data_IF_496212614197
#
_entry.id   IF_496212614197
#
_cell.length_a   1.000
_cell.length_b   1.000
_cell.length_c   1.000
_cell.angle_alpha   90.00
_cell.angle_beta   90.00
_cell.angle_gamma   90.00
#
_symmetry.space_group_name_H-M   'P 1'
#
loop_
_entity.id
_entity.type
_entity.pdbx_description
1 polymer ?
#
# COMPACT_ATOMS: atom_id res chain seq x y z
N UNK A 1 19.59 27.94 -28.00
CA UNK A 1 18.38 27.47 -27.13
C UNK A 1 18.19 28.31 -25.54
N UNK A 2 17.23 29.10 -25.37
CA UNK A 2 16.86 29.93 -23.93
C UNK A 2 16.74 29.07 -22.97
N UNK A 3 17.93 28.97 -21.95
CA UNK A 3 17.94 28.12 -20.60
C UNK A 3 16.57 28.72 -19.93
N UNK A 4 15.70 27.91 -19.02
CA UNK A 4 15.03 28.05 -18.00
C UNK A 4 15.38 28.31 -17.40
N UNK A 5 14.93 29.55 -16.66
CA UNK A 5 15.28 29.84 -14.86
C UNK A 5 15.00 28.93 -13.73
N UNK A 6 16.00 29.18 -12.80
CA UNK A 6 15.72 28.34 -12.02
C UNK A 6 14.45 28.52 -10.69
N UNK A 7 14.26 29.86 -10.74
CA UNK A 7 12.72 30.75 -10.75
C UNK A 7 11.28 29.80 -10.92
N UNK A 8 11.87 29.37 -12.31
CA UNK A 8 10.88 28.92 -12.85
C UNK A 8 10.91 26.90 -13.08
N UNK A 9 11.17 26.73 -12.80
CA UNK A 9 11.70 25.29 -12.20
C UNK A 9 11.50 24.92 -11.06
N UNK A 10 11.92 25.38 -10.11
CA UNK A 10 11.69 25.21 -8.48
C UNK A 10 10.28 25.42 -8.28
N UNK A 11 9.38 26.10 -8.68
CA UNK A 11 7.30 26.13 -8.49
C UNK A 11 6.91 25.29 -9.31
N UNK A 12 7.38 24.58 -10.03
CA UNK A 12 7.05 23.29 -10.94
C UNK A 12 6.97 22.64 -9.82
N UNK A 13 8.46 21.81 -9.97
CA UNK A 13 8.96 20.74 -9.13
C UNK A 13 8.39 20.70 -8.03
N UNK A 14 8.11 21.35 -6.71
CA UNK A 14 7.17 21.94 -5.89
C UNK A 14 5.66 21.16 -6.10
N UNK A 15 5.09 21.83 -7.36
CA UNK A 15 3.72 21.08 -7.81
C UNK A 15 4.00 19.75 -8.44
N UNK A 16 5.25 19.11 -8.57
CA UNK A 16 5.49 17.65 -9.16
C UNK A 16 5.42 16.46 -8.47
N UNK A 17 5.89 17.14 -6.61
CA UNK A 17 6.39 16.03 -5.48
C UNK A 17 5.12 16.39 -4.40
N UNK A 18 4.37 15.51 -3.85
CA UNK A 18 3.47 15.88 -3.03
C UNK A 18 3.94 14.83 -1.48
N UNK A 19 4.23 15.40 -0.71
CA UNK A 19 4.30 14.67 0.69
C UNK A 19 2.62 14.50 1.31
N UNK A 20 2.62 13.35 1.79
CA UNK A 20 1.55 13.25 2.91
C UNK A 20 1.93 12.43 4.21
N UNK A 21 1.29 13.11 5.24
CA UNK A 21 1.85 12.15 6.66
C UNK A 21 0.60 11.22 6.53
N UNK A 22 0.83 10.38 7.04
CA UNK A 22 0.39 8.90 7.57
C UNK A 22 0.87 7.98 8.72
N UNK A 23 0.79 9.12 9.95
CA UNK A 23 0.81 8.00 10.76
C UNK A 23 0.35 9.04 11.94
N UNK A 24 -0.15 8.24 13.21
CA UNK A 24 -1.42 8.42 14.27
C UNK A 24 -1.05 9.49 14.74
N UNK A 25 -0.24 10.66 14.21
CA UNK A 25 0.11 11.84 15.53
C UNK A 25 -1.29 12.34 16.32
N UNK A 26 -2.56 12.15 15.32
CA UNK A 26 -3.46 12.69 16.28
C UNK A 26 -3.74 13.19 17.80
N UNK A 27 -3.29 11.97 18.45
CA UNK A 27 -3.14 11.76 19.97
C UNK A 27 -2.24 12.91 20.45
N UNK A 28 -1.15 13.12 20.25
CA UNK A 28 -0.15 14.16 20.06
C UNK A 28 -0.56 15.18 20.12
N UNK A 29 -0.87 16.04 18.96
CA UNK A 29 -1.92 16.98 19.15
C UNK A 29 -2.67 17.45 19.67
N UNK A 30 -3.53 16.78 20.29
CA UNK A 30 -4.27 16.81 21.28
C UNK A 30 -4.38 17.19 22.82
N UNK A 31 -2.71 16.13 23.02
CA UNK A 31 -2.80 16.39 24.36
C UNK A 31 -1.39 17.16 24.63
N UNK A 32 -1.77 17.86 25.37
CA UNK A 32 -0.22 18.21 26.11
C UNK A 32 0.60 17.36 27.13
N UNK A 33 2.00 17.06 26.46
CA UNK A 33 3.01 16.30 27.00
C UNK A 33 4.05 16.79 27.64
N UNK A 34 3.39 16.96 29.06
CA UNK A 34 4.86 17.80 29.79
C UNK A 34 4.32 19.38 29.74
N UNK A 35 3.02 19.57 29.31
CA UNK A 35 2.59 21.10 29.81
C UNK A 35 2.52 21.67 28.52
N UNK A 36 3.23 21.14 27.26
CA UNK A 36 3.67 21.81 25.82
C UNK A 36 2.51 21.06 25.00
N UNK A 37 2.62 22.10 24.08
CA UNK A 37 1.36 21.64 23.20
C UNK A 37 2.88 20.97 21.57
N UNK A 38 3.26 19.58 21.73
CA UNK A 38 4.03 19.18 20.51
C UNK A 38 3.36 19.75 19.32
N UNK A 39 3.68 20.56 18.75
CA UNK A 39 2.83 20.84 17.28
C UNK A 39 3.93 21.08 16.60
N UNK A 40 3.81 19.69 15.43
CA UNK A 40 4.36 19.76 14.50
C UNK A 40 4.05 20.73 13.34
N UNK A 41 4.39 21.91 12.62
CA UNK A 41 4.25 22.75 12.05
C UNK A 41 4.37 22.05 10.58
N UNK A 42 3.57 21.25 10.05
CA UNK A 42 3.44 20.60 8.86
C UNK A 42 2.95 21.67 7.32
N UNK A 43 2.88 22.48 7.69
CA UNK A 43 3.04 23.61 6.40
C UNK A 43 4.04 24.16 6.16
N UNK A 44 5.05 24.54 7.08
CA UNK A 44 6.55 24.51 7.06
C UNK A 44 7.09 23.42 6.22
N UNK A 45 6.81 22.54 6.30
CA UNK A 45 7.61 21.16 5.47
C UNK A 45 7.35 21.10 4.53
N UNK A 46 5.78 21.53 3.42
CA UNK A 46 4.83 21.22 2.60
C UNK A 46 4.25 20.11 2.78
N UNK A 47 4.12 19.47 4.14
CA UNK A 47 3.18 18.01 3.97
C UNK A 47 2.30 18.36 4.78
N UNK A 48 1.24 17.73 3.91
CA UNK A 48 -0.14 17.29 3.31
C UNK A 48 -0.52 16.47 4.57
N UNK A 49 -1.79 17.04 5.83
CA UNK A 49 -2.32 16.18 6.25
C UNK A 49 -4.07 15.90 6.18
N UNK A 50 -4.42 14.97 6.88
CA UNK A 50 -5.73 14.93 7.27
C UNK A 50 -5.80 15.94 7.97
N UNK A 51 -7.42 16.11 8.20
CA UNK A 51 -8.37 17.13 9.32
C UNK A 51 -8.07 16.47 10.14
N UNK A 52 -7.89 17.35 10.91
CA UNK A 52 -7.73 17.26 12.26
C UNK A 52 -6.26 16.15 12.69
N UNK A 53 -5.75 16.04 11.67
CA UNK A 53 -4.32 14.71 12.00
C UNK A 53 -4.72 13.43 12.45
N UNK A 54 -6.37 13.35 11.83
CA UNK A 54 -6.58 12.12 12.06
C UNK A 54 -6.18 10.81 10.91
N UNK A 55 -5.78 9.63 11.10
CA UNK A 55 -4.92 8.57 10.50
C UNK A 55 -5.38 8.23 9.20
N UNK A 56 -7.23 8.11 9.68
CA UNK A 56 -7.87 8.16 7.98
C UNK A 56 -8.73 9.33 7.95
N UNK A 57 -8.59 10.02 6.68
CA UNK A 57 -9.54 11.08 6.43
C UNK A 57 -9.78 11.79 5.53
N UNK A 58 -9.27 12.82 4.99
CA UNK A 58 -9.37 13.56 3.56
C UNK A 58 -8.53 13.37 2.67
N UNK A 59 -7.50 13.01 2.66
CA UNK A 59 -6.26 13.13 2.01
C UNK A 59 -6.09 11.69 1.69
N UNK A 60 -5.95 11.15 2.83
CA UNK A 60 -5.32 9.38 2.69
C UNK A 60 -5.43 8.97 3.42
N UNK A 61 -6.11 7.17 3.11
CA UNK A 61 -6.82 6.09 3.86
C UNK A 61 -6.51 5.04 3.87
N UNK A 62 -5.99 4.15 5.08
CA UNK A 62 -5.13 3.00 4.43
C UNK A 62 -6.49 1.88 5.43
N UNK A 63 -6.11 0.58 4.36
CA UNK A 63 -7.02 -0.44 5.14
C UNK A 63 -6.33 -1.46 4.99
N UNK A 64 -6.33 -1.62 6.60
CA UNK A 64 -5.35 -3.22 7.05
C UNK A 64 -5.56 -4.26 6.89
N UNK A 65 -5.17 -5.34 6.75
CA UNK A 65 -5.83 -6.39 6.37
C UNK A 65 -6.94 -7.20 7.07
N UNK A 66 -6.18 -6.86 9.01
CA UNK A 66 -7.39 -7.40 10.03
C UNK A 66 -8.59 -6.40 9.98
N UNK A 67 -9.04 -5.61 9.36
CA UNK A 67 -10.23 -4.46 9.59
C UNK A 67 -10.78 -4.62 8.52
N UNK A 68 -10.15 -4.80 7.29
CA UNK A 68 -10.77 -4.28 5.91
C UNK A 68 -11.47 -6.03 5.34
N UNK A 69 -12.83 -6.15 4.97
CA UNK A 69 -13.64 -6.53 4.46
C UNK A 69 -13.16 -8.41 5.29
N UNK A 70 -13.25 -9.32 4.63
CA UNK A 70 -13.04 -10.40 5.61
C UNK A 70 -12.09 -11.26 5.04
N UNK A 71 -10.81 -10.38 4.79
CA UNK A 71 -9.52 -11.06 4.39
C UNK A 71 -8.89 -12.56 5.05
N UNK A 72 -8.92 -13.39 4.12
CA UNK A 72 -8.57 -14.95 4.32
C UNK A 72 -7.23 -14.95 4.78
N UNK A 73 -6.75 -15.45 5.98
CA UNK A 73 -5.55 -15.45 6.23
C UNK A 73 -5.42 -17.42 7.24
N UNK A 74 -3.97 -17.62 7.78
CA UNK A 74 -4.13 -18.69 8.62
C UNK A 74 -3.10 -17.47 9.82
N UNK A 75 -4.06 -17.70 10.88
CA UNK A 75 -3.22 -17.03 12.29
C UNK A 75 -1.69 -17.29 12.25
N UNK A 76 -1.09 -16.26 12.31
CA UNK A 76 0.53 -16.90 12.74
C UNK A 76 1.37 -17.76 11.74
N UNK A 77 0.84 -18.19 10.60
CA UNK A 77 1.16 -18.86 9.58
C UNK A 77 0.71 -20.22 10.12
N UNK A 78 -0.06 -20.52 10.67
CA UNK A 78 -0.58 -21.69 11.44
C UNK A 78 -1.56 -22.29 10.68
N UNK A 79 -1.82 -23.56 9.90
CA UNK A 79 -2.73 -23.88 9.52
C UNK A 79 -3.83 -24.62 9.78
N UNK A 80 -3.73 -24.87 11.13
CA UNK A 80 -5.00 -24.88 12.14
C UNK A 80 -5.70 -23.97 12.63
N UNK A 81 -5.55 -22.68 12.34
CA UNK A 81 -6.25 -21.42 12.55
C UNK A 81 -6.63 -20.79 11.21
N UNK A 82 -7.16 -21.23 10.61
CA UNK A 82 -7.99 -20.19 9.35
C UNK A 82 -8.81 -19.57 9.76
N UNK A 83 -8.66 -18.03 9.54
CA UNK A 83 -9.55 -16.91 9.60
C UNK A 83 -10.13 -16.34 8.51
N UNK A 84 -11.39 -16.56 8.25
CA UNK A 84 -12.04 -16.97 6.99
C UNK A 84 -11.90 -17.48 5.89
N UNK A 85 -11.73 -18.89 6.25
CA UNK A 85 -11.31 -19.47 5.63
C UNK A 85 -9.68 -19.74 5.54
N UNK A 86 -8.65 -19.13 5.21
CA UNK A 86 -7.51 -19.19 5.34
C UNK A 86 -6.50 -18.65 4.27
N UNK A 87 -7.39 -19.11 2.76
CA UNK A 87 -7.29 -18.61 1.69
C UNK A 87 -8.51 -18.00 0.66
N UNK A 88 -8.25 -17.56 -0.79
CA UNK A 88 -9.14 -17.12 -1.25
C UNK A 88 -9.96 -18.64 -1.85
N UNK A 89 -9.78 -19.67 -2.05
CA UNK A 89 -10.15 -20.84 -2.50
C UNK A 89 -11.57 -21.26 -1.54
N UNK A 90 -11.06 -20.58 -0.29
CA UNK A 90 -12.13 -21.68 1.01
C UNK A 90 -12.62 -20.15 1.48
N UNK A 91 -12.43 -18.92 1.24
CA UNK A 91 -13.35 -17.86 1.65
C UNK A 91 -14.64 -17.79 0.97
N UNK A 92 -15.37 -16.89 1.42
CA UNK A 92 -16.75 -16.22 1.22
C UNK A 92 -16.47 -15.33 0.64
N UNK A 93 -16.28 -15.16 -1.30
CA UNK A 93 -15.97 -13.38 -1.19
C UNK A 93 -16.84 -12.76 -1.36
N UNK A 94 -18.18 -12.88 -1.77
CA UNK A 94 -19.63 -12.49 -1.66
C UNK A 94 -19.73 -11.55 0.01
N UNK A 95 -19.51 -12.53 1.09
CA UNK A 95 -19.45 -11.75 2.66
C UNK A 95 -18.00 -10.93 2.32
N UNK A 96 -16.98 -10.99 2.12
CA UNK A 96 -15.80 -10.43 1.99
C UNK A 96 -16.25 -8.91 1.26
N UNK A 97 -16.74 -8.73 -0.02
CA UNK A 97 -17.22 -7.80 -0.29
C UNK A 97 -18.07 -7.16 0.40
N UNK A 98 -19.38 -7.46 1.38
CA UNK A 98 -20.68 -7.01 1.59
C UNK A 98 -19.50 -6.02 2.83
N UNK A 99 -19.13 -7.08 3.71
CA UNK A 99 -17.79 -6.42 4.66
C UNK A 99 -16.90 -5.04 4.05
N UNK A 100 -16.60 -5.33 3.01
CA UNK A 100 -15.55 -3.88 2.74
C UNK A 100 -16.22 -2.86 2.49
N UNK A 101 -17.44 -2.83 1.26
CA UNK A 101 -18.11 -2.06 1.33
C UNK A 101 -18.65 -1.27 2.53
N UNK A 102 -19.11 -1.84 3.57
CA UNK A 102 -19.19 -1.82 4.95
C UNK A 102 -17.82 -0.54 5.41
N UNK A 103 -16.94 -1.06 5.35
CA UNK A 103 -15.66 -0.91 6.06
C UNK A 103 -15.17 0.44 5.21
N UNK A 104 -15.38 0.55 3.73
CA UNK A 104 -15.19 1.95 2.98
C UNK A 104 -16.36 2.61 3.95
N UNK A 105 -17.54 2.20 3.80
CA UNK A 105 -18.41 3.61 3.76
C UNK A 105 -18.29 4.07 5.13
N UNK A 106 -17.62 3.79 6.28
CA UNK A 106 -17.73 3.67 7.72
C UNK A 106 -15.89 5.02 7.34
N UNK A 107 -15.23 4.15 6.99
CA UNK A 107 -13.73 4.89 6.64
C UNK A 107 -13.77 6.17 5.70
N UNK A 108 -14.55 6.48 4.72
CA UNK A 108 -14.42 7.35 3.89
C UNK A 108 -15.94 7.72 3.40
N UNK A 109 -16.44 8.19 4.35
CA UNK A 109 -17.78 8.52 4.70
C UNK A 109 -18.66 9.75 3.11
N UNK A 110 -17.17 10.24 2.79
CA UNK A 110 -17.39 11.08 1.55
C UNK A 110 -17.48 10.39 0.28
N UNK A 111 -18.54 10.37 -0.68
CA UNK A 111 -18.23 9.71 -1.84
C UNK A 111 -17.74 10.08 -2.51
N UNK A 112 -17.34 11.49 -2.67
CA UNK A 112 -16.69 12.34 -3.05
C UNK A 112 -15.02 12.25 -3.60
N UNK A 113 -14.57 11.63 -2.20
CA UNK A 113 -13.65 11.38 -1.35
C UNK A 113 -12.54 11.57 -3.64
N UNK A 114 -11.21 12.43 -3.23
CA UNK A 114 -10.30 11.97 -4.15
C UNK A 114 -8.91 12.04 -3.65
N UNK A 115 -8.94 11.70 -2.43
CA UNK A 115 -7.58 11.38 -1.77
C UNK A 115 -7.08 9.61 -1.98
N UNK A 116 -6.05 9.17 -1.53
CA UNK A 116 -5.71 8.38 -1.71
C UNK A 116 -6.46 7.14 -0.47
N UNK A 117 -6.55 5.81 -1.54
CA UNK A 117 -7.51 4.74 -0.37
C UNK A 117 -5.93 3.57 -0.25
N UNK A 118 -5.31 3.09 0.21
CA UNK A 118 -4.47 1.97 0.41
C UNK A 118 -4.78 0.94 0.86
N UNK A 119 -4.95 -0.09 0.06
CA UNK A 119 -5.41 -1.64 0.68
C UNK A 119 -3.93 -2.15 0.86
N UNK A 120 -3.67 -2.77 2.42
CA UNK A 120 -2.84 -2.94 2.84
C UNK A 120 -3.39 -4.97 3.27
N UNK A 121 -2.99 -4.98 1.97
CA UNK A 121 -2.74 -7.20 1.82
C UNK A 121 -1.33 -7.60 2.06
N UNK A 122 -0.96 -8.54 3.18
CA UNK A 122 0.30 -9.03 3.50
C UNK A 122 0.13 -10.51 3.51
N UNK A 123 -0.61 -10.71 4.49
CA UNK A 123 -0.35 -12.09 4.83
C UNK A 123 -0.38 -13.38 3.61
N UNK A 124 -0.78 -13.32 2.55
CA UNK A 124 -0.35 -13.84 1.39
C UNK A 124 -0.02 -13.18 0.36
N UNK A 125 0.59 -12.99 -0.64
CA UNK A 125 0.98 -13.05 -1.74
C UNK A 125 0.29 -13.14 -2.71
N UNK A 126 0.23 -12.54 -4.51
CA UNK A 126 -0.74 -12.78 -5.43
C UNK A 126 -0.09 -13.89 -5.79
N UNK A 127 1.16 -13.96 -6.37
CA UNK A 127 1.31 -15.29 -6.81
C UNK A 127 2.20 -16.38 -5.90
N UNK A 128 1.98 -17.43 -6.57
CA UNK A 128 1.73 -18.93 -5.62
C UNK A 128 3.90 -18.83 -5.63
N UNK A 129 4.36 -18.54 -5.95
CA UNK A 129 6.45 -18.21 -5.97
C UNK A 129 6.48 -17.41 -4.97
N UNK A 130 6.02 -16.31 -4.34
CA UNK A 130 6.26 -15.05 -3.82
C UNK A 130 5.70 -15.74 -2.09
N UNK A 131 5.12 -16.77 -1.91
CA UNK A 131 4.63 -16.97 -0.86
C UNK A 131 5.33 -18.24 0.18
N UNK A 132 6.83 -18.64 -0.73
CA UNK A 132 7.75 -19.63 -0.24
C UNK A 132 8.54 -18.69 1.11
N UNK A 133 8.71 -17.40 -0.02
CA UNK A 133 9.47 -16.53 1.04
C UNK A 133 9.07 -15.54 1.89
N UNK A 134 9.46 -16.18 3.21
CA UNK A 134 8.99 -15.59 4.86
C UNK A 134 7.89 -16.56 5.27
N UNK A 135 8.04 -17.89 4.75
CA UNK A 135 6.67 -19.27 5.46
C UNK A 135 5.59 -18.65 5.24
N UNK A 136 4.88 -17.48 4.30
CA UNK A 136 3.79 -17.45 4.25
C UNK A 136 3.03 -18.83 3.54
N UNK A 137 2.48 -19.67 4.87
CA UNK A 137 1.87 -20.98 4.33
C UNK A 137 0.91 -20.80 3.80
N UNK A 138 0.15 -20.90 2.31
CA UNK A 138 -0.98 -21.07 1.87
C UNK A 138 -0.78 -22.42 1.56
N UNK A 139 -2.10 -22.88 2.28
CA UNK A 139 -2.11 -24.68 1.86
C UNK A 139 -2.82 -24.89 0.20
N UNK A 140 -2.24 -25.57 -0.38
CA UNK A 140 -2.78 -25.33 -1.64
C UNK A 140 -2.49 -26.79 -2.20
N UNK A 141 -3.78 -27.46 -3.00
CA UNK A 141 -4.03 -28.61 -4.02
C UNK A 141 -3.52 -27.77 -5.46
N UNK A 142 -4.03 -27.02 -5.85
CA UNK A 142 -3.44 -26.60 -7.31
C UNK A 142 -2.83 -25.27 -7.56
N UNK A 143 -1.99 -24.81 -8.24
CA UNK A 143 -1.54 -23.52 -8.80
C UNK A 143 -2.12 -22.78 -9.81
N UNK A 144 -3.00 -23.85 -10.33
CA UNK A 144 -4.15 -22.55 -11.13
C UNK A 144 -5.05 -22.04 -10.68
N UNK A 145 -5.83 -23.08 -9.56
CA UNK A 145 -6.73 -22.24 -8.74
C UNK A 145 -6.24 -21.63 -8.21
N UNK A 146 -5.18 -21.42 -7.41
CA UNK A 146 -4.49 -20.19 -7.07
C UNK A 146 -4.35 -19.05 -7.62
N UNK A 147 -3.81 -19.11 -9.03
CA UNK A 147 -3.76 -17.81 -9.71
C UNK A 147 -5.29 -17.57 -10.19
N UNK A 148 -5.99 -18.15 -10.39
CA UNK A 148 -7.62 -17.64 -10.73
C UNK A 148 -8.07 -16.75 -9.47
N UNK A 149 -8.42 -17.82 -8.54
CA UNK A 149 -9.08 -16.70 -7.15
C UNK A 149 -8.38 -16.25 -6.40
N UNK A 150 -7.04 -15.88 -6.36
CA UNK A 150 -6.27 -14.94 -5.46
C UNK A 150 -6.12 -13.53 -6.37
N UNK A 151 -5.98 -13.73 -7.87
CA UNK A 151 -6.50 -12.54 -8.54
C UNK A 151 -7.86 -12.27 -8.75
N UNK A 152 -8.72 -13.27 -9.06
CA UNK A 152 -9.83 -12.56 -8.63
C UNK A 152 -10.13 -12.00 -7.56
N UNK A 153 -9.40 -12.28 -6.38
CA UNK A 153 -9.71 -11.79 -4.83
C UNK A 153 -9.35 -10.56 -4.88
N UNK A 154 -8.19 -10.16 -5.28
CA UNK A 154 -7.71 -8.72 -5.52
C UNK A 154 -8.52 -7.50 -6.68
N UNK A 155 -8.82 -8.58 -7.42
CA UNK A 155 -9.56 -7.38 -8.61
C UNK A 155 -11.56 -6.95 -7.88
N UNK A 156 -11.52 -7.67 -7.44
CA UNK A 156 -12.77 -7.88 -6.75
C UNK A 156 -12.82 -6.55 -5.76
N UNK A 157 -12.05 -6.62 -5.48
CA UNK A 157 -11.92 -5.99 -4.00
C UNK A 157 -11.86 -4.19 -4.19
N UNK A 158 -10.68 -4.29 -5.00
CA UNK A 158 -10.56 -2.82 -5.77
C UNK A 158 -11.45 -2.39 -6.63
N UNK A 159 -12.00 -3.02 -7.73
CA UNK A 159 -13.44 -2.80 -8.41
C UNK A 159 -14.88 -2.10 -7.14
N UNK A 160 -14.90 -2.63 -6.65
CA UNK A 160 -15.59 -2.56 -5.36
C UNK A 160 -15.25 -1.10 -4.92
N UNK A 161 -14.37 -0.74 -4.38
CA UNK A 161 -13.66 0.32 -3.65
C UNK A 161 -13.93 1.66 -5.13
N UNK A 162 -13.30 1.32 -6.28
CA UNK A 162 -13.64 2.20 -7.17
C UNK A 162 -14.80 2.43 -7.93
N UNK A 163 -15.72 1.74 -8.02
CA UNK A 163 -17.37 1.94 -8.15
C UNK A 163 -18.11 2.26 -6.80
N UNK A 164 -17.90 2.13 -5.74
CA UNK A 164 -18.36 3.19 -4.93
C UNK A 164 -18.00 4.54 -4.28
N UNK A 165 -16.05 4.84 -4.63
CA UNK A 165 -15.87 5.92 -4.25
C UNK A 165 -14.83 6.06 -5.65
N UNK A 166 -15.22 6.68 -6.73
CA UNK A 166 -14.91 6.61 -8.24
C UNK A 166 -13.81 7.96 -8.50
N UNK A 167 -13.70 8.95 -7.27
CA UNK A 167 -12.51 10.17 -7.20
C UNK A 167 -10.85 9.50 -6.44
N UNK A 168 -11.64 8.57 -6.04
CA UNK A 168 -10.57 7.87 -5.28
C UNK A 168 -9.16 7.44 -6.16
N UNK A 169 -8.27 7.38 -5.35
CA UNK A 169 -6.84 7.05 -6.01
C UNK A 169 -6.55 5.59 -4.95
N UNK A 170 -6.90 4.51 -6.05
CA UNK A 170 -6.85 3.04 -4.95
C UNK A 170 -5.73 2.62 -5.62
N UNK A 171 -4.97 1.86 -4.36
CA UNK A 171 -4.19 1.00 -5.02
C UNK A 171 -3.67 0.01 -3.79
N UNK A 172 -2.32 -0.99 -3.69
CA UNK A 172 -2.30 -1.98 -3.11
C UNK A 172 -0.87 -1.27 -2.66
N UNK A 173 -0.84 -1.74 -1.39
CA UNK A 173 0.62 -1.30 -0.22
C UNK A 173 1.35 -1.97 -1.07
N UNK A 174 2.78 -1.84 -0.62
CA UNK A 174 3.73 -2.77 -1.39
C UNK A 174 4.20 -2.71 -2.70
N UNK A 175 3.08 -2.75 -3.92
CA UNK A 175 3.42 -2.82 -5.21
C UNK A 175 3.95 -1.41 -5.66
N UNK A 176 4.83 -1.93 -7.06
CA UNK A 176 5.16 -2.89 -7.38
C UNK A 176 6.32 -3.39 -6.67
N UNK A 177 6.68 -4.87 -6.40
CA UNK A 177 8.15 -5.79 -5.60
C UNK A 177 9.08 -5.20 -6.18
N UNK A 178 10.28 -4.51 -5.36
CA UNK A 178 11.81 -4.80 -6.10
C UNK A 178 12.74 -5.29 -4.78
N UNK A 179 13.67 -5.44 -4.71
CA UNK A 179 15.27 -5.86 -4.25
C UNK A 179 14.20 -5.59 -2.78
N UNK A 180 13.81 -6.11 -1.63
CA UNK A 180 13.65 -5.42 -0.21
C UNK A 180 15.00 -5.72 0.54
N UNK A 181 16.06 -5.81 -0.02
CA UNK A 181 17.80 -5.77 0.28
C UNK A 181 18.26 -4.46 -0.73
N UNK A 182 17.49 -3.80 -1.16
CA UNK A 182 18.12 -2.91 -2.05
C UNK A 182 19.00 -1.56 -1.20
N UNK A 183 20.21 -1.20 -1.88
CA UNK A 183 21.27 -0.06 -1.02
C UNK A 183 21.97 -1.62 -0.80
N UNK A 184 22.34 -2.59 -1.26
CA UNK A 184 23.40 -3.91 -1.54
C UNK A 184 24.26 -3.49 -2.61
N UNK A 185 24.81 -3.02 -3.42
CA UNK A 185 25.37 -2.77 -4.45
C UNK A 185 24.71 -2.63 -5.50
N UNK A 186 23.47 -3.36 -6.02
CA UNK A 186 22.46 -3.27 -6.35
C UNK A 186 21.22 -2.19 -7.17
N UNK A 187 21.43 -1.05 -8.16
CA UNK A 187 20.09 -0.49 -8.54
C UNK A 187 19.06 -0.62 -9.31
N UNK A 188 19.20 -2.01 -9.15
CA UNK A 188 18.02 -2.47 -10.67
C UNK A 188 17.49 -3.60 -9.66
N UNK A 189 16.15 -3.87 -9.98
CA UNK A 189 15.64 -4.93 -9.22
C UNK A 189 15.78 -6.43 -9.26
N UNK A 190 16.27 -7.29 -8.83
CA UNK A 190 16.52 -8.82 -9.98
C UNK A 190 15.73 -9.22 -10.41
N UNK A 191 15.91 -9.90 -11.50
CA UNK A 191 15.03 -10.64 -12.63
C UNK A 191 13.52 -11.08 -12.22
N UNK A 192 13.80 -12.26 -11.07
CA UNK A 192 12.82 -12.56 -9.94
C UNK A 192 11.30 -11.30 -10.14
N UNK A 193 11.89 -9.91 -9.62
CA UNK A 193 10.59 -9.57 -9.02
C UNK A 193 10.12 -8.63 -10.09
N UNK A 194 10.88 -8.35 -11.53
CA UNK A 194 10.91 -8.13 -12.64
C UNK A 194 9.33 -9.28 -12.94
N UNK A 195 9.95 -10.57 -13.28
CA UNK A 195 9.36 -11.46 -13.67
C UNK A 195 7.88 -11.44 -12.90
N UNK A 196 7.83 -11.12 -11.49
CA UNK A 196 6.45 -11.24 -10.65
C UNK A 196 5.53 -10.11 -10.90
N UNK A 197 6.31 -9.16 -11.28
CA UNK A 197 5.97 -7.39 -11.73
C UNK A 197 5.05 -8.02 -13.22
N UNK A 198 5.73 -8.44 -13.89
CA UNK A 198 5.04 -8.53 -15.13
C UNK A 198 4.06 -9.53 -15.16
N UNK A 199 3.59 -10.55 -14.09
CA UNK A 199 2.56 -11.69 -14.04
C UNK A 199 1.35 -10.27 -13.05
N UNK A 200 2.11 -9.86 -12.46
CA UNK A 200 1.00 -8.92 -11.34
C UNK A 200 0.57 -7.66 -12.19
N UNK A 201 0.92 -7.49 -13.50
CA UNK A 201 0.34 -6.27 -14.09
C UNK A 201 -1.40 -6.38 -13.51
N UNK A 202 -2.25 -7.12 -13.72
CA UNK A 202 -3.40 -6.90 -13.10
C UNK A 202 -3.90 -6.21 -12.09
N UNK A 203 -2.60 -5.58 -10.92
CA UNK A 203 -2.71 -4.51 -10.06
C UNK A 203 -2.16 -3.55 -10.30
N UNK A 204 -1.71 -3.80 -11.08
CA UNK A 204 -1.20 -2.15 -11.67
C UNK A 204 -2.48 -1.47 -12.58
N UNK A 205 -2.82 -2.54 -13.36
CA UNK A 205 -3.98 -1.76 -14.59
C UNK A 205 -5.32 -1.55 -13.60
N UNK A 206 -5.52 -2.32 -12.36
CA UNK A 206 -6.87 -1.99 -11.82
C UNK A 206 -6.48 -0.51 -10.84
N UNK A 207 -5.44 -0.61 -10.69
CA UNK A 207 -4.93 0.51 -9.56
C UNK A 207 -4.89 2.04 -10.26
N UNK A 208 -5.48 2.87 -9.58
CA UNK A 208 -5.05 4.53 -9.83
C UNK A 208 -3.68 4.74 -9.10
N UNK A 209 -2.98 4.41 -8.16
CA UNK A 209 -1.85 4.86 -7.73
C UNK A 209 -1.33 3.39 -7.13
N UNK A 210 0.02 3.55 -7.34
CA UNK A 210 1.48 2.70 -7.23
C UNK A 210 1.87 2.86 -5.87
N UNK A 211 1.94 1.75 -4.63
CA UNK A 211 2.02 2.43 -3.37
C UNK A 211 3.68 1.30 -2.86
N UNK A 212 4.75 1.51 -3.79
CA UNK A 212 6.30 0.76 -3.58
C UNK A 212 6.47 0.77 -1.94
N UNK A 213 6.98 -0.33 -1.15
CA UNK A 213 7.63 0.04 -0.09
C UNK A 213 9.07 0.61 -0.48
N UNK A 214 9.47 1.49 0.57
CA UNK A 214 11.35 1.78 -0.05
C UNK A 214 11.28 2.26 1.80
N UNK A 215 10.74 1.26 2.53
CA UNK A 215 11.90 1.35 3.66
C UNK A 215 12.87 0.49 4.13
N UNK A 216 13.57 1.52 4.70
CA UNK A 216 14.94 0.99 4.88
C UNK A 216 15.68 -0.14 5.87
N UNK A 217 15.87 -1.37 5.91
CA UNK A 217 16.35 -2.61 6.76
C UNK A 217 17.60 -1.92 7.41
N UNK A 218 17.64 -2.40 8.67
CA UNK A 218 18.75 -1.93 9.47
C UNK A 218 19.88 -2.89 9.18
N UNK A 219 19.66 -4.00 8.85
CA UNK A 219 20.72 -4.79 8.45
C UNK A 219 21.64 -4.61 7.09
N UNK A 220 21.74 -3.59 6.71
CA UNK A 220 22.60 -2.87 5.38
C UNK A 220 23.91 -2.59 6.00
N UNK A 221 25.30 -2.79 5.68
CA UNK A 221 26.17 -2.80 5.54
C UNK A 221 26.56 -1.07 5.10
N UNK A 222 25.77 -0.53 4.50
CA UNK A 222 26.03 0.71 3.50
C UNK A 222 25.65 2.16 4.38
N UNK A 223 26.49 3.01 3.82
CA UNK A 223 26.26 3.96 4.71
C UNK A 223 25.02 4.80 4.28
N UNK A 224 24.25 5.42 5.33
CA UNK A 224 22.60 6.47 5.21
C UNK A 224 22.19 6.95 4.17
N UNK A 225 23.16 7.44 3.35
CA UNK A 225 23.17 8.74 2.29
C UNK A 225 23.05 7.60 0.59
N UNK A 226 23.58 6.35 1.04
CA UNK A 226 23.07 5.16 -0.07
C UNK A 226 22.04 4.36 -0.01
N UNK A 227 20.71 5.19 0.80
CA UNK A 227 19.90 4.64 0.77
C UNK A 227 18.54 4.65 0.22
N UNK A 228 18.78 5.79 -0.38
CA UNK A 228 17.53 6.41 -0.73
C UNK A 228 17.63 6.66 -2.44
N UNK A 229 18.09 6.12 -3.09
CA UNK A 229 18.39 6.39 -4.98
C UNK A 229 17.33 5.19 -5.55
N UNK A 230 16.79 3.81 -4.60
CA UNK A 230 16.97 2.76 -5.54
C UNK A 230 15.35 2.18 -5.57
N UNK A 231 14.19 2.90 -5.28
CA UNK A 231 12.95 2.37 -6.05
C UNK A 231 12.81 3.47 -7.40
N UNK A 232 12.87 1.84 -8.34
CA UNK A 232 12.47 1.93 -9.18
C UNK A 232 11.54 1.93 -9.91
N UNK A 233 9.86 3.05 -9.62
CA UNK A 233 9.45 2.63 -10.95
C UNK A 233 9.30 2.89 -11.79
N UNK A 234 9.60 1.79 -13.10
CA UNK A 234 9.79 1.85 -14.33
C UNK A 234 8.54 1.48 -14.85
N UNK A 235 7.45 2.55 -15.14
CA UNK A 235 6.38 2.08 -16.03
C UNK A 235 6.90 1.38 -17.58
N UNK A 236 6.37 0.02 -17.75
CA UNK A 236 6.17 -0.47 -18.73
C UNK A 236 5.88 0.43 -20.03
#
# INVERSE_FOLDING_TARGET
MKGVSAATVLPLLMKAFSTIWEYPSQQCHNKSVYGEKYKIDFKKYNITTNTKFTFNGDKIVIFYETNFGLYPYYKNYNMDHPVNGGIPQQCNLTAHLEKAEKDINMSIPDENFSGYAIIDFEKWRPLFSENDWMKKRVGICSVTAFRTLFRRFFLKTIELGKRIRKNAKWGFYGFPYCNYDAGNGTYQCQDKYKKWNDEMKFIFNASQALFPSIYLSNNTKQKPRQRFFYTQVRPC
#
